data_IF_054643048847
#
_entry.id   IF_054643048847
#
_cell.length_a   1.000
_cell.length_b   1.000
_cell.length_c   1.000
_cell.angle_alpha   90.00
_cell.angle_beta   90.00
_cell.angle_gamma   90.00
#
_symmetry.space_group_name_H-M   'P 1'
#
loop_
_entity.id
_entity.type
_entity.pdbx_description
1 polymer ?
#
# COMPACT_ATOMS: atom_id res chain seq x y z
N UNK A 1 -2.40 -14.43 -21.21
CA UNK A 1 -1.41 -13.86 -20.02
C UNK A 1 -0.99 -12.41 -20.35
N UNK A 2 -0.16 -12.64 -21.26
CA UNK A 2 0.76 -11.36 -21.78
C UNK A 2 0.09 -10.35 -22.46
N UNK A 3 -1.27 -10.60 -23.30
CA UNK A 3 -2.22 -9.74 -23.70
C UNK A 3 -2.67 -9.11 -22.43
N UNK A 4 -3.42 -9.69 -21.61
CA UNK A 4 -3.16 -8.63 -20.24
C UNK A 4 -2.80 -7.80 -19.63
N UNK A 5 -1.83 -8.08 -19.75
CA UNK A 5 -0.46 -7.17 -19.42
C UNK A 5 -0.47 -6.27 -19.89
N UNK A 6 -0.63 -6.72 -21.79
CA UNK A 6 -0.21 -5.28 -22.40
C UNK A 6 -1.36 -4.41 -22.26
N UNK A 7 -2.45 -4.86 -22.25
CA UNK A 7 -3.92 -4.30 -21.74
C UNK A 7 -3.36 -3.24 -20.46
N UNK A 8 -3.21 -3.36 -19.29
CA UNK A 8 -2.84 -2.78 -18.44
C UNK A 8 -1.48 -1.68 -18.73
N UNK A 9 -1.14 -1.68 -19.75
CA UNK A 9 0.40 -0.77 -19.85
C UNK A 9 -0.60 0.19 -21.18
N UNK A 10 -1.16 -0.33 -21.99
CA UNK A 10 -1.36 0.39 -23.53
C UNK A 10 -2.83 1.30 -23.08
N UNK A 11 -3.67 0.54 -22.65
CA UNK A 11 -5.32 1.23 -22.56
C UNK A 11 -5.30 2.61 -21.50
N UNK A 12 -6.89 2.53 -21.81
CA UNK A 12 -7.20 3.74 -20.76
C UNK A 12 -7.24 3.10 -18.88
N UNK A 13 -7.33 3.98 -18.55
CA UNK A 13 -7.10 3.69 -16.64
C UNK A 13 -7.80 2.49 -16.67
N UNK A 14 -9.22 2.93 -16.80
CA UNK A 14 -10.48 1.91 -16.40
C UNK A 14 -10.28 0.53 -17.08
N UNK A 15 -9.50 0.50 -18.27
CA UNK A 15 -9.42 -0.99 -18.59
C UNK A 15 -8.21 -1.66 -18.27
N UNK A 16 -7.40 -0.91 -18.14
CA UNK A 16 -6.24 -1.54 -17.14
C UNK A 16 -6.44 -1.71 -16.04
N UNK A 17 -7.83 -1.14 -14.80
CA UNK A 17 -7.96 -1.61 -14.10
C UNK A 17 -8.85 -2.98 -13.63
N UNK A 18 -9.94 -3.04 -14.85
CA UNK A 18 -10.34 -4.40 -15.23
C UNK A 18 -9.25 -5.53 -15.60
N UNK A 19 -8.44 -5.08 -16.29
CA UNK A 19 -7.33 -6.03 -16.65
C UNK A 19 -6.83 -6.59 -15.22
N UNK A 20 -6.34 -5.64 -14.71
CA UNK A 20 -5.56 -6.24 -13.18
C UNK A 20 -6.71 -6.52 -12.07
N UNK A 21 -7.74 -6.41 -11.92
CA UNK A 21 -8.31 -7.06 -11.56
C UNK A 21 -8.73 -8.65 -11.76
N UNK A 22 -8.86 -8.55 -13.06
CA UNK A 22 -8.79 -10.68 -13.75
C UNK A 22 -7.61 -11.07 -13.70
N UNK A 23 -6.41 -10.72 -13.92
CA UNK A 23 -5.07 -11.12 -13.65
C UNK A 23 -4.95 -11.27 -12.08
N UNK A 24 -5.34 -10.49 -11.22
CA UNK A 24 -5.66 -10.57 -9.62
C UNK A 24 -6.71 -12.38 -9.29
N UNK A 25 -7.55 -12.33 -9.75
CA UNK A 25 -8.49 -13.16 -9.67
C UNK A 25 -7.98 -14.77 -10.13
N UNK A 26 -7.16 -14.82 -11.71
CA UNK A 26 -6.05 -15.27 -12.11
C UNK A 26 -4.76 -15.79 -11.45
N UNK A 27 -4.42 -14.77 -10.54
CA UNK A 27 -3.17 -15.21 -9.82
C UNK A 27 -3.31 -15.64 -8.36
N UNK A 28 -4.67 -15.35 -7.93
CA UNK A 28 -5.28 -16.39 -6.80
C UNK A 28 -4.86 -17.77 -6.76
N UNK A 29 -5.21 -18.46 -8.10
CA UNK A 29 -4.98 -19.71 -8.55
C UNK A 29 -3.31 -20.55 -8.30
N UNK A 30 -2.83 -19.62 -8.60
CA UNK A 30 -1.21 -19.93 -8.48
C UNK A 30 -0.32 -19.70 -7.01
N UNK A 31 0.70 -20.20 -6.91
CA UNK A 31 1.15 -19.95 -5.67
C UNK A 31 2.18 -18.76 -5.82
N UNK A 32 2.48 -18.13 -4.20
CA UNK A 32 2.93 -17.19 -4.04
C UNK A 32 4.33 -16.88 -5.27
N UNK A 33 4.70 -17.71 -5.36
CA UNK A 33 6.07 -17.80 -6.16
C UNK A 33 6.42 -17.64 -7.40
N UNK A 34 4.66 -17.32 -7.82
CA UNK A 34 4.68 -17.51 -9.46
C UNK A 34 5.34 -16.79 -10.00
N UNK A 35 6.04 -16.48 -10.95
CA UNK A 35 6.21 -15.45 -11.76
C UNK A 35 4.96 -13.89 -12.24
N UNK A 36 4.10 -14.95 -12.22
CA UNK A 36 2.86 -14.58 -12.91
C UNK A 36 2.30 -13.26 -11.50
N UNK A 37 2.39 -14.20 -10.25
CA UNK A 37 2.05 -13.21 -9.25
C UNK A 37 3.13 -12.02 -8.75
N UNK A 38 4.83 -12.39 -8.82
CA UNK A 38 5.70 -11.40 -9.00
C UNK A 38 5.23 -10.40 -9.91
N UNK A 39 4.92 -10.76 -11.41
CA UNK A 39 4.36 -9.81 -12.21
C UNK A 39 3.27 -8.66 -11.96
N UNK A 40 2.07 -9.64 -11.37
CA UNK A 40 0.91 -8.93 -11.19
C UNK A 40 1.55 -8.08 -9.75
N UNK A 41 1.85 -8.37 -8.78
CA UNK A 41 2.47 -7.18 -8.17
C UNK A 41 3.27 -6.02 -8.26
N UNK A 42 4.25 -6.19 -9.50
CA UNK A 42 4.76 -5.08 -10.28
C UNK A 42 4.46 -4.35 -10.63
N UNK A 43 2.96 -4.49 -11.52
CA UNK A 43 2.18 -4.10 -12.34
C UNK A 43 1.01 -3.13 -11.62
N UNK A 44 0.82 -3.78 -10.22
CA UNK A 44 -0.40 -3.51 -9.42
C UNK A 44 0.82 -2.31 -8.75
N UNK A 45 2.12 -2.22 -8.17
CA UNK A 45 2.86 -1.22 -7.70
C UNK A 45 3.35 -0.43 -8.71
N UNK A 46 3.25 -0.26 -9.86
CA UNK A 46 3.54 0.69 -10.61
C UNK A 46 1.96 1.43 -11.06
N UNK A 47 1.07 1.10 -11.03
CA UNK A 47 -0.40 2.04 -10.30
C UNK A 47 -0.52 2.59 -9.87
N UNK A 48 0.52 2.53 -8.50
CA UNK A 48 0.10 3.53 -7.61
C UNK A 48 0.45 4.54 -7.97
N UNK A 49 1.51 5.62 -8.74
CA UNK A 49 2.29 6.35 -9.54
C UNK A 49 1.93 6.57 -10.56
N UNK A 50 0.78 6.27 -11.13
CA UNK A 50 0.12 6.94 -12.23
C UNK A 50 -0.92 7.91 -12.35
N UNK A 51 -0.45 8.93 -12.97
CA UNK A 51 -0.95 10.31 -12.39
C UNK A 51 -2.74 10.23 -12.97
N UNK A 52 -3.21 8.53 -13.89
CA UNK A 52 -4.77 8.77 -14.69
C UNK A 52 -5.51 8.58 -12.82
N UNK A 53 -4.65 7.94 -11.99
CA UNK A 53 -4.97 7.42 -10.81
C UNK A 53 -5.70 8.56 -10.22
N UNK A 54 -5.79 9.94 -10.15
CA UNK A 54 -5.90 10.93 -9.50
C UNK A 54 -7.01 11.52 -9.70
N UNK A 55 -7.55 11.56 -11.18
CA UNK A 55 -8.48 11.78 -11.59
C UNK A 55 -9.54 11.06 -12.46
N UNK A 56 -8.84 9.56 -11.85
CA UNK A 56 -10.57 8.51 -12.54
C UNK A 56 -11.56 8.32 -11.90
N UNK A 57 -12.37 7.99 -12.55
CA UNK A 57 -14.04 7.95 -11.40
C UNK A 57 -13.75 6.55 -10.65
N UNK A 58 -12.88 5.54 -10.98
CA UNK A 58 -12.93 4.14 -10.35
C UNK A 58 -12.18 4.18 -9.27
N UNK A 59 -11.61 4.99 -8.60
CA UNK A 59 -10.71 5.13 -7.52
C UNK A 59 -11.57 4.26 -6.40
N UNK A 60 -12.52 3.85 -5.83
CA UNK A 60 -12.85 2.99 -5.05
C UNK A 60 -12.75 1.66 -5.89
N UNK A 61 -12.88 1.18 -7.10
CA UNK A 61 -12.65 -0.38 -7.53
C UNK A 61 -10.77 -0.36 -7.38
N UNK A 62 -10.12 0.64 -7.42
CA UNK A 62 -8.84 0.50 -7.03
C UNK A 62 -8.22 0.08 -5.81
N UNK A 63 -8.98 0.87 -4.92
CA UNK A 63 -8.70 0.90 -3.23
C UNK A 63 -8.86 -0.79 -3.47
N UNK A 64 -10.34 -1.24 -3.40
CA UNK A 64 -10.86 -2.35 -3.32
C UNK A 64 -9.90 -3.64 -4.14
N UNK A 65 -9.26 -3.28 -5.41
CA UNK A 65 -8.40 -4.56 -6.10
C UNK A 65 -6.99 -4.16 -4.77
N UNK A 66 -6.65 -2.93 -4.63
CA UNK A 66 -5.13 -2.59 -3.92
C UNK A 66 -5.36 -3.50 -2.47
N UNK A 67 -6.64 -3.36 -1.65
CA UNK A 67 -7.18 -3.83 -0.30
C UNK A 67 -7.31 -5.34 -0.43
N UNK A 68 -7.70 -6.24 -1.62
CA UNK A 68 -7.54 -7.53 -1.88
C UNK A 68 -6.30 -8.42 -1.84
N UNK A 69 -5.39 -7.26 -2.62
CA UNK A 69 -4.23 -7.71 -3.11
C UNK A 69 -3.33 -7.76 -2.07
N UNK A 70 -3.27 -6.84 -0.84
CA UNK A 70 -2.52 -6.89 0.23
C UNK A 70 -3.07 -8.24 0.71
N UNK A 71 -4.26 -8.44 1.58
CA UNK A 71 -4.68 -8.90 2.40
C UNK A 71 -4.08 -10.70 1.51
N UNK A 72 -4.47 -10.46 0.46
CA UNK A 72 -3.51 -12.10 0.14
C UNK A 72 -2.13 -12.74 -0.77
N UNK A 73 -1.48 -11.69 0.31
CA UNK A 73 -0.13 -11.82 0.49
C UNK A 73 0.74 -11.63 0.91
N UNK A 74 1.20 -12.67 1.64
CA UNK A 74 1.97 -13.57 2.74
C UNK A 74 3.54 -12.44 2.53
N UNK A 75 3.69 -11.94 1.26
CA UNK A 75 5.47 -11.33 1.59
C UNK A 75 5.18 -9.77 2.28
N UNK A 76 5.63 -10.23 3.27
CA UNK A 76 5.88 -9.03 4.30
C UNK A 76 6.57 -7.37 3.69
N UNK A 77 7.75 -7.67 3.29
CA UNK A 77 8.63 -6.76 2.77
C UNK A 77 7.69 -5.91 1.44
N UNK A 78 6.97 -6.59 0.51
CA UNK A 78 6.01 -6.32 -0.61
C UNK A 78 5.55 -5.52 -0.02
N UNK A 79 4.48 -6.00 0.82
CA UNK A 79 3.29 -5.18 1.64
C UNK A 79 3.93 -3.92 2.50
N UNK A 80 5.13 -3.82 2.93
CA UNK A 80 5.45 -2.40 3.83
C UNK A 80 6.26 -1.32 2.24
N UNK A 81 6.53 -2.04 1.56
CA UNK A 81 6.94 -1.11 -0.01
C UNK A 81 5.27 -0.46 0.21
N UNK A 82 4.22 -1.31 -0.52
CA UNK A 82 2.71 -1.07 -1.04
C UNK A 82 2.53 0.36 0.01
N UNK A 83 2.49 -0.02 1.30
CA UNK A 83 2.20 0.99 2.14
C UNK A 83 2.63 1.91 2.18
N UNK A 84 4.52 2.14 1.89
CA UNK A 84 5.28 3.22 2.57
C UNK A 84 4.48 4.10 0.95
N UNK A 85 4.63 3.42 -0.82
CA UNK A 85 4.35 4.19 -1.66
C UNK A 85 3.30 4.74 -1.60
N UNK A 86 1.88 3.82 -0.65
CA UNK A 86 0.56 4.10 -0.77
C UNK A 86 0.57 5.60 0.17
N UNK A 87 1.19 5.78 1.10
CA UNK A 87 1.29 6.58 2.35
C UNK A 87 1.72 8.01 1.21
N UNK A 88 2.94 8.17 1.00
CA UNK A 88 3.57 9.08 -0.40
C UNK A 88 2.20 9.72 -1.05
N UNK A 89 1.35 8.65 -1.74
CA UNK A 89 0.33 8.82 -2.81
C UNK A 89 -0.38 9.48 -2.14
N UNK A 90 -1.13 9.43 -0.75
CA UNK A 90 -1.79 10.25 -0.01
C UNK A 90 -1.37 11.43 0.47
N UNK A 91 -0.33 11.71 0.85
CA UNK A 91 -0.08 12.82 1.06
C UNK A 91 0.73 13.80 0.25
N UNK A 92 0.84 13.18 -1.40
CA UNK A 92 0.84 13.95 -2.25
C UNK A 92 -0.36 14.73 -2.59
N UNK A 93 -1.63 14.47 -1.93
CA UNK A 93 -2.83 15.22 -2.18
C UNK A 93 -3.62 15.45 -3.43
N UNK A 94 -2.66 14.16 -4.52
CA UNK A 94 -3.25 13.93 -5.72
C UNK A 94 -4.42 13.31 -5.95
N UNK A 95 -5.11 13.14 -4.75
CA UNK A 95 -6.87 12.36 -4.70
C UNK A 95 -7.84 13.72 -4.25
N UNK A 96 -9.29 13.75 -4.58
CA UNK A 96 -9.87 14.10 -4.27
C UNK A 96 -10.05 13.51 -2.44
N UNK A 97 -10.74 14.38 -1.83
CA UNK A 97 -10.70 13.96 -0.18
C UNK A 97 -11.33 12.31 0.17
N UNK A 98 -12.35 12.14 -0.68
CA UNK A 98 -12.72 10.91 -0.58
C UNK A 98 -11.79 9.54 -1.17
N UNK A 99 -10.92 9.97 -2.21
CA UNK A 99 -9.55 9.09 -2.01
C UNK A 99 -8.77 9.02 -0.65
N UNK A 100 -8.48 9.81 -0.37
CA UNK A 100 -7.87 10.08 0.80
C UNK A 100 -7.90 9.35 2.16
N UNK A 101 -9.61 9.77 2.08
CA UNK A 101 -10.70 9.08 3.48
C UNK A 101 -10.44 7.38 3.09
N UNK A 102 -11.27 7.14 1.67
CA UNK A 102 -10.77 5.72 1.34
C UNK A 102 -9.59 5.28 1.32
N UNK A 103 -8.51 5.56 1.60
CA UNK A 103 -7.12 5.67 1.41
C UNK A 103 -6.56 5.27 3.23
N UNK A 104 -6.94 6.13 3.76
CA UNK A 104 -6.74 6.23 5.20
C UNK A 104 -7.38 4.80 5.83
N UNK A 105 -8.56 4.96 5.41
CA UNK A 105 -9.74 3.55 6.05
C UNK A 105 -9.04 2.17 5.38
N UNK A 106 -8.46 2.26 4.37
CA UNK A 106 -7.82 1.02 3.98
C UNK A 106 -6.36 0.80 4.64
N UNK A 107 -5.31 1.77 4.81
CA UNK A 107 -4.32 1.37 5.21
C UNK A 107 -4.88 1.16 7.30
N UNK A 108 -5.84 1.68 7.75
CA UNK A 108 -6.30 1.09 8.89
C UNK A 108 -6.42 -0.22 8.77
N UNK A 109 -7.15 -0.63 8.26
CA UNK A 109 -7.52 -1.95 7.78
C UNK A 109 -6.84 -3.63 7.65
N UNK A 110 -5.50 -2.49 6.67
CA UNK A 110 -4.75 -3.04 6.67
C UNK A 110 -3.88 -3.57 7.68
N UNK A 111 -3.03 -2.01 8.40
CA UNK A 111 -2.67 -2.53 9.75
C UNK A 111 -2.96 -3.47 10.62
N UNK A 112 -4.51 -3.31 10.78
CA UNK A 112 -5.53 -4.37 11.80
C UNK A 112 -5.45 -5.80 11.26
N UNK A 113 -5.52 -6.24 10.08
CA UNK A 113 -5.08 -7.62 9.67
C UNK A 113 -4.11 -8.15 9.49
N UNK A 114 -2.57 -7.20 9.88
CA UNK A 114 -1.55 -7.96 10.20
C UNK A 114 -0.75 -8.16 11.54
N UNK A 115 -2.36 -7.43 12.22
CA UNK A 115 -2.00 -7.78 14.06
C UNK A 115 -2.73 -8.91 14.33
N UNK A 116 -3.13 -9.18 13.72
CA UNK A 116 -4.17 -10.58 13.95
C UNK A 116 -3.42 -11.89 14.12
N UNK A 117 -2.57 -11.80 13.25
CA UNK A 117 -1.49 -12.98 12.81
C UNK A 117 -0.32 -13.55 14.10
N UNK A 118 -0.17 -12.31 15.32
CA UNK A 118 0.83 -12.41 15.71
C UNK A 118 0.02 -12.88 17.30
N UNK A 119 -0.72 -12.91 17.22
CA UNK A 119 -1.98 -13.09 18.47
C UNK A 119 -1.13 -14.34 19.36
N UNK A 120 -0.11 -14.31 19.84
CA UNK A 120 0.01 -15.71 20.63
C UNK A 120 1.29 -14.63 21.63
N UNK A 121 0.99 -13.54 22.20
CA UNK A 121 2.35 -12.90 23.25
C UNK A 121 1.56 -11.59 23.37
N UNK A 122 0.83 -10.85 24.07
CA UNK A 122 0.65 -10.26 25.32
C UNK A 122 -0.65 -9.25 25.14
N UNK A 123 -1.19 -10.06 26.13
CA UNK A 123 -2.41 -9.26 26.20
C UNK A 123 -1.73 -7.64 26.85
N UNK A 124 -2.58 -6.78 26.41
CA UNK A 124 -2.73 -5.18 27.25
C UNK A 124 -2.53 -4.09 26.25
N UNK A 125 -3.28 -3.28 26.32
CA UNK A 125 -3.50 -1.90 26.50
C UNK A 125 -2.85 -1.53 24.62
N UNK A 126 -2.74 -2.06 23.63
CA UNK A 126 -3.00 -1.59 22.49
C UNK A 126 -3.61 -1.77 21.15
N UNK A 127 -4.71 -2.47 21.78
CA UNK A 127 -6.13 -2.70 21.10
C UNK A 127 -6.79 -1.80 20.20
N UNK A 128 -6.41 -0.41 20.02
CA UNK A 128 -6.53 0.84 19.65
C UNK A 128 -6.08 1.19 18.50
N UNK A 129 -4.83 0.99 18.28
CA UNK A 129 -4.00 0.70 16.91
C UNK A 129 -2.97 -0.83 16.89
N UNK A 130 -4.10 -1.51 16.55
CA UNK A 130 -3.71 -3.48 16.64
C UNK A 130 -2.51 -3.47 15.43
N UNK A 131 -1.11 -2.04 15.43
CA UNK A 131 0.01 -2.19 14.26
C UNK A 131 0.86 -3.98 14.38
N UNK A 132 0.86 -4.57 13.19
CA UNK A 132 1.85 -5.16 13.20
C UNK A 132 3.36 -4.98 13.37
N UNK A 133 4.33 -5.99 14.34
CA UNK A 133 5.80 -5.46 14.63
C UNK A 133 6.29 -5.01 13.53
N UNK A 134 6.09 -5.37 12.44
CA UNK A 134 6.73 -4.91 10.92
C UNK A 134 6.25 -3.19 10.73
N UNK A 135 5.10 -2.78 10.87
CA UNK A 135 4.70 -2.05 10.34
C UNK A 135 4.37 -1.14 11.59
N UNK A 136 5.02 -1.00 12.80
CA UNK A 136 5.57 -0.59 13.98
C UNK A 136 6.61 -0.10 13.69
N UNK A 137 7.66 -1.09 13.35
CA UNK A 137 8.79 -0.22 12.93
C UNK A 137 9.21 0.74 12.23
N UNK A 138 8.59 0.64 10.72
CA UNK A 138 8.22 1.49 10.25
C UNK A 138 7.22 3.36 10.49
N UNK A 139 6.89 3.16 11.96
CA UNK A 139 6.39 4.11 12.66
C UNK A 139 7.32 4.97 13.36
N UNK A 140 7.68 4.16 14.33
CA UNK A 140 8.59 4.11 15.62
C UNK A 140 10.39 4.52 15.10
N UNK A 141 10.53 4.23 13.70
CA UNK A 141 11.74 4.76 13.24
C UNK A 141 11.94 6.44 13.05
N UNK A 142 12.75 7.06 13.75
CA UNK A 142 13.45 8.33 13.37
C UNK A 142 13.97 7.83 12.06
N UNK A 143 13.73 8.61 11.07
CA UNK A 143 14.89 8.68 9.52
C UNK A 143 16.00 8.17 10.00
N UNK A 144 16.43 7.07 9.84
CA UNK A 144 18.04 6.97 10.29
C UNK A 144 19.07 7.57 8.77
N UNK A 145 19.30 8.80 9.45
CA UNK A 145 20.70 8.86 8.23
C UNK A 145 22.09 8.35 9.41
N UNK A 146 22.35 7.62 8.24
CA UNK A 146 23.46 6.85 7.99
C UNK A 146 23.67 5.12 9.07
N UNK A 147 22.58 4.30 8.78
CA UNK A 147 22.92 3.04 8.73
C UNK A 147 23.59 2.75 7.69
N UNK A 148 24.78 2.40 7.18
CA UNK A 148 25.46 1.72 6.18
C UNK A 148 24.31 0.20 5.70
N UNK A 149 22.92 0.29 5.72
CA UNK A 149 22.37 -0.64 4.80
C UNK A 149 20.96 -0.14 3.72
N UNK A 150 20.92 -0.77 3.13
CA UNK A 150 19.76 -0.49 1.57
C UNK A 150 18.60 0.40 1.98
N UNK A 151 19.07 1.90 1.72
CA UNK A 151 18.40 2.68 1.62
C UNK A 151 17.15 2.75 0.83
N UNK A 152 15.79 2.71 1.45
CA UNK A 152 14.44 3.32 0.43
C UNK A 152 14.71 3.58 -0.40
N UNK A 153 14.44 2.49 -1.60
CA UNK A 153 14.38 3.57 -2.84
C UNK A 153 12.99 3.47 -3.80
N UNK A 154 12.55 4.27 -3.62
CA UNK A 154 11.24 4.84 -4.21
C UNK A 154 11.07 4.55 -5.91
N UNK A 155 12.47 4.51 -7.02
CA UNK A 155 11.88 4.29 -8.13
C UNK A 155 12.00 2.96 -8.30
N UNK A 156 12.22 2.07 -7.29
CA UNK A 156 12.94 0.23 -7.34
C UNK A 156 11.19 -0.27 -8.34
N UNK A 157 11.35 -0.82 -9.00
CA UNK A 157 10.37 -1.46 -9.89
C UNK A 157 9.76 -2.75 -9.30
N UNK A 158 10.21 -3.25 -8.26
CA UNK A 158 10.01 -4.46 -7.62
C UNK A 158 9.72 -3.94 -6.30
N UNK A 159 8.53 -4.02 -5.67
CA UNK A 159 8.44 -4.04 -4.14
C UNK A 159 8.77 -4.30 -3.19
N UNK A 160 9.24 -6.10 -3.52
CA UNK A 160 9.98 -6.34 -2.37
C UNK A 160 11.46 -6.23 -2.35
N UNK A 161 12.06 -5.64 -3.51
CA UNK A 161 13.37 -4.86 -3.20
C UNK A 161 13.32 -3.71 -3.23
N UNK A 162 12.09 -2.64 -2.62
CA UNK A 162 12.16 -1.12 -2.64
C UNK A 162 13.14 -0.79 -1.14
N UNK A 163 13.14 -1.86 -0.16
CA UNK A 163 13.91 -1.48 1.51
C UNK A 163 12.91 -0.83 1.79
N UNK A 164 11.75 -0.75 2.20
CA UNK A 164 10.51 -0.11 2.86
C UNK A 164 10.91 -0.56 4.33
N UNK A 165 11.41 -1.16 4.70
CA UNK A 165 11.54 -1.78 6.01
C UNK A 165 12.77 -0.89 6.42
N UNK A 166 13.60 -0.19 5.94
CA UNK A 166 15.08 0.69 6.69
C UNK A 166 13.94 2.03 6.42
N UNK A 167 13.07 2.54 5.88
CA UNK A 167 12.49 3.47 6.33
C UNK A 167 11.25 3.94 7.21
N UNK A 168 11.54 5.09 7.88
CA UNK A 168 10.14 5.12 8.57
C UNK A 168 9.08 5.41 8.06
N UNK A 169 7.62 5.82 8.38
CA UNK A 169 6.34 6.08 7.76
C UNK A 169 5.84 7.71 8.32
N UNK A 170 6.66 8.40 7.70
CA UNK A 170 6.81 10.25 8.14
C UNK A 170 5.36 10.65 7.46
N UNK A 171 5.01 10.08 6.84
CA UNK A 171 4.05 10.48 5.86
C UNK A 171 2.69 10.30 6.54
N UNK A 172 1.95 9.07 7.68
CA UNK A 172 1.36 9.33 8.47
C UNK A 172 1.39 9.96 9.53
N UNK A 173 2.40 10.83 9.74
CA UNK A 173 2.18 11.54 10.89
C UNK A 173 1.88 13.38 10.11
N UNK A 174 2.14 13.84 8.72
CA UNK A 174 2.07 14.92 8.07
C UNK A 174 0.35 14.96 8.22
N UNK A 175 0.07 13.69 7.67
CA UNK A 175 -1.85 13.16 7.22
C UNK A 175 -2.38 13.71 8.45
N UNK A 176 -1.70 12.93 9.73
CA UNK A 176 -2.55 13.36 11.10
C UNK A 176 -2.36 14.80 11.45
N UNK A 177 -1.53 15.31 11.62
CA UNK A 177 -0.91 16.51 11.72
C UNK A 177 -1.76 17.38 10.60
N UNK A 178 -1.80 17.15 9.65
CA UNK A 178 -2.50 17.83 8.78
C UNK A 178 -4.28 17.88 9.13
N UNK A 179 -4.74 16.89 9.49
CA UNK A 179 -6.27 16.61 9.38
C UNK A 179 -6.43 17.18 10.66
N UNK A 180 -5.59 17.51 12.07
CA UNK A 180 -5.56 18.02 13.45
C UNK A 180 -5.65 19.46 13.02
N UNK A 181 -5.23 19.95 12.41
CA UNK A 181 -5.29 21.29 12.04
C UNK A 181 -6.16 22.05 10.82
N UNK A 182 -6.70 21.39 10.08
CA UNK A 182 -7.71 21.74 9.37
C UNK A 182 -9.07 21.07 9.59
N UNK A 183 -9.55 20.31 10.49
CA UNK A 183 -10.24 20.21 11.21
C UNK A 183 -10.78 20.20 12.72
N UNK A 184 -10.81 21.35 12.95
CA UNK A 184 -10.79 21.38 14.70
C UNK A 184 -12.58 21.05 15.42
N UNK A 185 -12.33 19.54 15.32
CA UNK A 185 -12.97 18.83 16.24
C UNK A 185 -13.15 19.74 17.68
N UNK A 186 -14.72 20.34 17.08
CA UNK A 186 -15.03 20.95 18.74
C UNK A 186 -15.79 20.02 19.29
N UNK A 187 -14.87 19.44 20.29
CA UNK A 187 -16.13 18.35 21.12
C UNK A 187 -17.10 20.01 22.16
#
# INVERSE_FOLDING_TARGET
>A
MNTLFLLVHTSTFNISLRALTLIQQIAASYPATSPIVSRYYRALYATLLDPRLHTARNQALFLNLLFKSLKADPHQPRIMAFVKRFCQVLVGGFGGSEFVAGGLWLLGEVCCQWSSDISGITHTRFKLFGVSPGLRTLIDQAPAHGAEGEEYDPYKREPQYAHAKSSALWELVRCFTWALNHYPWRL
#
